data_IF_090928500754
#
_entry.id   IF_090928500754
#
_cell.length_a   1.000
_cell.length_b   1.000
_cell.length_c   1.000
_cell.angle_alpha   90.00
_cell.angle_beta   90.00
_cell.angle_gamma   90.00
#
_symmetry.space_group_name_H-M   'P 1'
#
loop_
_entity.id
_entity.type
_entity.pdbx_description
1 polymer ?
#
# COMPACT_ATOMS: atom_id res chain seq x y z
N UNK A 1 39.06 -17.60 2.24
CA UNK A 1 38.14 -16.53 2.39
C UNK A 1 37.02 -17.03 1.18
N UNK A 2 35.81 -17.50 2.24
CA UNK A 2 34.51 -18.12 1.25
C UNK A 2 34.05 -16.87 0.34
N UNK A 3 33.64 -16.65 -0.37
CA UNK A 3 32.53 -15.49 -1.16
C UNK A 3 31.16 -15.68 -0.65
N UNK A 4 31.18 -14.14 0.34
CA UNK A 4 29.95 -14.10 0.93
C UNK A 4 28.88 -13.73 -0.26
N UNK A 5 27.59 -14.34 -0.30
CA UNK A 5 26.43 -13.86 -1.20
C UNK A 5 25.52 -12.79 -0.51
N UNK A 6 25.44 -11.87 -1.11
CA UNK A 6 24.31 -10.38 -0.63
C UNK A 6 23.11 -11.18 -1.13
N UNK A 7 22.24 -10.71 -0.37
CA UNK A 7 20.61 -10.95 -0.99
C UNK A 7 20.21 -9.55 -0.89
N UNK A 8 19.30 -9.27 -1.91
CA UNK A 8 18.43 -7.66 -1.68
C UNK A 8 17.39 -7.95 -1.76
N UNK A 9 16.39 -7.23 -1.15
CA UNK A 9 15.01 -7.91 -0.78
C UNK A 9 14.49 -6.58 -1.05
N UNK A 10 14.08 -6.34 -2.32
CA UNK A 10 12.75 -5.22 -2.95
C UNK A 10 11.48 -5.70 -3.00
N UNK A 11 10.68 -4.92 -2.31
CA UNK A 11 9.26 -4.36 -2.08
C UNK A 11 8.63 -3.15 -3.32
N UNK A 12 7.28 -3.57 -4.10
CA UNK A 12 7.00 -2.31 -4.18
C UNK A 12 5.00 -2.44 -4.05
N UNK A 13 5.22 -1.18 -3.57
CA UNK A 13 3.36 -0.78 -3.11
C UNK A 13 3.13 -0.12 -3.66
N UNK A 14 2.08 -0.41 -4.46
CA UNK A 14 1.14 -0.01 -5.53
C UNK A 14 -0.19 -0.23 -4.89
N UNK A 15 -1.39 0.81 -4.74
CA UNK A 15 -2.73 0.21 -4.78
C UNK A 15 -3.56 1.27 -5.63
N UNK A 16 -3.65 1.30 -7.02
CA UNK A 16 -4.85 2.02 -8.09
C UNK A 16 -6.01 2.28 -7.37
N UNK A 17 -6.37 3.31 -7.97
CA UNK A 17 -7.50 3.78 -7.99
C UNK A 17 -8.71 2.97 -8.41
N UNK A 18 -9.53 2.21 -8.36
CA UNK A 18 -11.21 2.02 -9.08
C UNK A 18 -11.60 2.56 -9.68
N UNK A 19 -12.05 3.01 -10.71
CA UNK A 19 -13.13 3.54 -11.24
C UNK A 19 -14.55 2.61 -11.00
N UNK A 20 -15.89 3.86 -10.48
CA UNK A 20 -16.80 3.05 -10.47
C UNK A 20 -17.38 2.49 -11.95
N UNK A 21 -18.33 1.85 -11.94
CA UNK A 21 -19.13 1.41 -13.15
C UNK A 21 -19.99 3.01 -13.82
N UNK A 22 -18.85 3.47 -15.10
CA UNK A 22 -18.60 4.61 -15.81
C UNK A 22 -19.56 4.35 -17.42
N UNK A 23 -20.20 4.80 -17.66
CA UNK A 23 -20.75 4.15 -18.97
C UNK A 23 -20.89 6.10 -20.05
N UNK A 24 -21.22 5.12 -21.38
CA UNK A 24 -21.02 6.51 -22.00
C UNK A 24 -22.61 7.58 -21.62
N UNK A 25 -23.33 7.43 -21.07
CA UNK A 25 -24.21 8.35 -20.26
C UNK A 25 -23.41 8.85 -19.20
N UNK A 26 -23.09 8.65 -18.51
CA UNK A 26 -22.24 9.06 -16.97
C UNK A 26 -21.44 10.64 -17.79
N UNK A 27 -21.08 10.32 -19.12
CA UNK A 27 -19.57 10.99 -19.71
C UNK A 27 -20.09 12.63 -19.66
N UNK A 28 -21.27 13.20 -19.45
CA UNK A 28 -21.59 14.42 -19.62
C UNK A 28 -22.20 15.46 -18.31
N UNK A 29 -22.48 14.00 -17.26
CA UNK A 29 -23.25 14.10 -16.16
C UNK A 29 -22.61 14.02 -15.03
N UNK A 30 -21.60 13.30 -14.89
CA UNK A 30 -21.06 12.41 -13.61
C UNK A 30 -19.82 12.73 -13.73
N UNK A 31 -19.28 13.49 -12.57
CA UNK A 31 -18.00 13.42 -12.90
C UNK A 31 -17.22 12.71 -11.72
N UNK A 32 -18.01 11.78 -10.53
CA UNK A 32 -17.68 11.48 -9.74
C UNK A 32 -16.76 9.55 -9.87
N UNK A 33 -16.02 9.85 -10.62
CA UNK A 33 -15.31 8.58 -11.21
C UNK A 33 -14.55 7.82 -10.05
N UNK A 34 -14.88 7.47 -8.59
CA UNK A 34 -14.37 7.10 -8.03
C UNK A 34 -15.28 6.75 -6.70
N UNK A 35 -16.08 7.63 -6.88
CA UNK A 35 -17.28 7.63 -5.53
C UNK A 35 -18.36 6.46 -6.34
N UNK A 36 -18.68 5.13 -4.99
CA UNK A 36 -19.49 4.07 -5.44
C UNK A 36 -19.83 3.81 -4.12
N UNK A 37 -21.10 2.95 -4.12
CA UNK A 37 -21.64 2.18 -2.83
C UNK A 37 -21.36 1.23 -3.14
N UNK A 38 -20.80 0.42 -4.38
CA UNK A 38 -20.52 -0.92 -4.72
C UNK A 38 -19.28 -1.33 -4.19
N UNK A 39 -19.39 -2.39 -3.02
CA UNK A 39 -18.67 -2.21 -2.21
C UNK A 39 -17.55 -3.37 -3.23
N UNK A 40 -17.45 -3.85 -4.35
CA UNK A 40 -16.39 -4.27 -4.82
C UNK A 40 -15.77 -3.06 -5.57
N UNK A 41 -16.18 -2.43 -5.78
CA UNK A 41 -15.28 -0.77 -6.40
C UNK A 41 -14.99 0.07 -5.12
N UNK A 42 -15.20 0.69 -4.21
CA UNK A 42 -15.32 1.19 -3.44
C UNK A 42 -14.01 1.27 -2.83
N UNK A 43 -13.01 2.27 -2.74
CA UNK A 43 -11.55 2.37 -2.70
C UNK A 43 -11.59 2.43 -0.91
N UNK A 44 -12.18 2.72 -0.37
CA UNK A 44 -12.14 2.81 0.71
C UNK A 44 -12.25 1.44 1.24
N UNK A 45 -13.12 0.89 0.90
CA UNK A 45 -13.65 -0.41 1.80
C UNK A 45 -12.25 -1.20 1.55
N UNK A 46 -11.77 -1.34 0.06
CA UNK A 46 -11.14 -2.16 -0.91
C UNK A 46 -9.71 -1.65 0.38
N UNK A 47 -9.06 -0.63 0.53
CA UNK A 47 -7.82 0.25 1.01
C UNK A 47 -8.09 -0.49 2.41
N UNK A 48 -8.86 -0.30 3.56
CA UNK A 48 -9.10 -1.08 4.80
C UNK A 48 -8.77 -2.33 5.11
N UNK A 49 -9.45 -3.13 3.73
CA UNK A 49 -9.49 -4.77 3.79
C UNK A 49 -7.87 -5.02 3.50
N UNK A 50 -7.04 -4.45 2.74
CA UNK A 50 -5.65 -4.55 1.99
C UNK A 50 -4.93 -4.42 3.15
N UNK A 51 -5.25 -2.82 3.65
CA UNK A 51 -4.27 -2.44 4.85
C UNK A 51 -4.21 -3.31 5.79
N UNK A 52 -5.29 -3.89 6.69
CA UNK A 52 -5.54 -4.85 7.64
C UNK A 52 -5.20 -6.42 7.52
N UNK A 53 -4.75 -6.93 6.07
CA UNK A 53 -4.71 -7.94 5.95
C UNK A 53 -3.14 -8.00 5.09
N UNK A 54 -2.43 -6.79 4.88
CA UNK A 54 -1.49 -6.83 3.98
C UNK A 54 -0.37 -5.48 4.58
N UNK A 55 -0.76 -4.60 4.77
CA UNK A 55 0.40 -3.78 4.94
C UNK A 55 0.90 -3.11 6.24
N UNK A 56 -0.02 -3.26 6.86
CA UNK A 56 0.61 -3.23 8.42
C UNK A 56 1.07 -4.07 9.12
N UNK A 57 0.10 -5.58 8.46
CA UNK A 57 0.45 -7.03 9.15
C UNK A 57 2.38 -6.90 8.91
N UNK A 58 2.64 -7.22 7.26
CA UNK A 58 3.89 -7.14 6.69
C UNK A 58 4.85 -6.21 7.30
N UNK A 59 4.02 -4.74 7.68
CA UNK A 59 5.02 -4.12 7.95
C UNK A 59 5.91 -4.07 9.59
N UNK A 60 4.72 -4.68 10.61
CA UNK A 60 4.93 -5.47 11.81
C UNK A 60 5.76 -6.81 11.61
N UNK A 61 5.66 -7.20 10.62
CA UNK A 61 6.99 -8.64 10.57
C UNK A 61 7.82 -7.82 10.18
N UNK A 62 8.29 -7.21 9.08
CA UNK A 62 9.20 -6.56 8.75
C UNK A 62 9.94 -5.46 9.56
N UNK A 63 9.92 -4.69 10.55
CA UNK A 63 9.91 -3.96 11.91
C UNK A 63 10.69 -5.31 12.91
N UNK A 64 9.71 -6.17 13.15
CA UNK A 64 10.86 -7.21 13.98
C UNK A 64 11.76 -7.97 13.19
N UNK A 65 11.69 -8.13 11.62
CA UNK A 65 12.86 -8.55 11.67
C UNK A 65 14.11 -8.03 11.30
N UNK A 66 13.74 -6.46 11.14
CA UNK A 66 15.12 -5.33 10.94
C UNK A 66 15.25 -5.18 12.13
N UNK A 67 14.55 -5.80 13.95
CA UNK A 67 15.21 -5.37 14.77
C UNK A 67 16.14 -6.56 15.24
N UNK A 68 15.34 -7.40 14.88
CA UNK A 68 16.19 -8.93 15.43
C UNK A 68 17.01 -9.83 14.33
N UNK A 69 17.46 -9.14 13.37
CA UNK A 69 18.82 -9.71 12.07
C UNK A 69 19.81 -8.54 11.86
N UNK A 70 20.69 -8.35 12.18
CA UNK A 70 21.90 -6.89 12.37
C UNK A 70 22.36 -6.73 10.25
N UNK A 71 22.23 -7.91 9.74
CA UNK A 71 22.21 -7.85 8.42
C UNK A 71 21.27 -8.34 7.37
N UNK A 72 19.88 -7.86 8.19
CA UNK A 72 18.53 -8.13 7.09
C UNK A 72 18.06 -6.67 6.68
N UNK A 73 18.48 -6.44 5.55
CA UNK A 73 18.17 -5.29 4.80
C UNK A 73 17.13 -5.01 3.54
N UNK A 74 16.17 -3.83 3.64
CA UNK A 74 15.28 -4.36 2.07
C UNK A 74 15.30 -3.07 2.02
N UNK A 75 14.33 -2.55 0.60
CA UNK A 75 14.47 -1.51 -0.15
C UNK A 75 12.72 -1.13 -0.74
N UNK A 76 12.42 -0.26 -0.29
CA UNK A 76 10.45 0.06 -0.52
C UNK A 76 10.37 0.85 -1.89
N UNK A 77 9.87 0.52 -2.57
CA UNK A 77 9.49 1.76 -3.62
C UNK A 77 8.11 1.49 -3.23
N UNK A 78 7.52 2.99 -3.46
CA UNK A 78 6.29 3.75 -3.05
C UNK A 78 5.37 4.43 -3.87
N UNK A 79 4.51 3.96 -4.05
CA UNK A 79 3.77 5.20 -5.54
C UNK A 79 3.18 5.82 -4.73
N UNK A 80 2.78 7.12 -5.51
CA UNK A 80 2.21 8.54 -4.92
C UNK A 80 1.03 8.06 -5.06
N UNK A 81 0.18 7.19 -5.63
CA UNK A 81 -1.46 7.08 -5.49
C UNK A 81 -1.53 6.02 -4.97
N UNK A 82 -0.87 5.46 -4.26
CA UNK A 82 -0.84 4.57 -2.96
C UNK A 82 -0.98 5.68 -1.65
N UNK A 83 0.20 6.66 -1.50
CA UNK A 83 -0.06 7.72 -0.37
C UNK A 83 -0.63 8.46 -0.55
N UNK A 84 -1.64 8.64 -1.49
CA UNK A 84 -2.65 9.56 -1.42
C UNK A 84 -4.05 8.76 -0.86
N UNK A 85 -4.04 7.69 -1.47
CA UNK A 85 -4.70 6.60 -0.66
C UNK A 85 -5.10 6.31 0.59
N UNK A 86 -3.65 6.61 0.85
CA UNK A 86 -3.09 5.72 2.36
C UNK A 86 -3.42 7.15 3.57
N UNK A 87 -2.93 8.31 2.97
CA UNK A 87 -3.50 9.71 3.75
C UNK A 87 -5.22 10.13 3.75
N UNK A 88 -5.42 9.76 2.76
CA UNK A 88 -7.37 9.87 2.97
C UNK A 88 -7.74 8.58 3.38
N UNK A 89 -7.37 7.39 3.88
CA UNK A 89 -8.49 6.33 4.06
C UNK A 89 -7.78 5.95 5.32
N UNK A 90 -6.58 5.39 5.69
CA UNK A 90 -5.87 4.77 6.64
C UNK A 90 -4.32 5.06 6.83
N UNK A 91 -4.24 6.57 7.44
CA UNK A 91 -2.84 7.24 8.01
C UNK A 91 -2.29 6.68 8.35
N UNK A 92 -2.44 5.52 9.62
CA UNK A 92 -1.64 4.07 10.18
C UNK A 92 -1.02 3.44 9.43
N UNK A 93 -1.27 3.17 8.13
CA UNK A 93 -0.31 2.47 7.19
C UNK A 93 0.61 3.46 6.74
N UNK A 94 1.09 4.74 6.85
CA UNK A 94 2.26 5.34 6.57
C UNK A 94 2.81 5.86 7.78
N UNK A 95 2.35 5.90 8.84
CA UNK A 95 2.63 5.34 10.08
C UNK A 95 3.73 3.94 9.88
N UNK A 96 3.50 3.44 9.89
CA UNK A 96 3.51 1.83 9.97
C UNK A 96 4.78 1.48 8.70
N UNK A 97 4.79 2.42 7.79
CA UNK A 97 6.09 2.22 7.03
C UNK A 97 7.01 3.25 7.70
N UNK A 98 6.82 4.42 8.17
CA UNK A 98 7.85 4.97 8.89
C UNK A 98 8.45 4.33 10.05
N UNK A 99 8.26 4.04 10.47
CA UNK A 99 8.89 2.65 11.54
C UNK A 99 9.68 1.90 10.97
N UNK A 100 9.77 1.50 9.49
CA UNK A 100 11.02 0.52 8.98
C UNK A 100 11.64 1.10 8.71
N UNK A 101 12.18 2.75 8.67
CA UNK A 101 13.06 3.48 8.17
C UNK A 101 13.80 4.01 9.51
N UNK A 102 13.16 4.67 10.56
CA UNK A 102 13.34 5.01 11.44
C UNK A 102 14.42 3.80 12.51
#
# INVERSE_FOLDING_TARGET
>A
MGMSRGITLYLHVHQPWRVRRYSIFDVATRHDYFETNDPAQNNELIFHKVAEKSYLRMNALLEKLLRQHRDFKLSLSISGVFLEQAERFNPAVIESFKRLVA
#
